data_IF_456786873212
#
_entry.id   IF_456786873212
#
_cell.length_a   1.000
_cell.length_b   1.000
_cell.length_c   1.000
_cell.angle_alpha   90.00
_cell.angle_beta   90.00
_cell.angle_gamma   90.00
#
_symmetry.space_group_name_H-M   'P 1'
#
loop_
_entity.id
_entity.type
_entity.pdbx_description
1 polymer ?
#
# COMPACT_ATOMS: atom_id res chain seq x y z
N UNK A 1 8.43 13.63 -11.32
CA UNK A 1 7.27 12.68 -11.46
C UNK A 1 6.93 12.69 -12.82
N UNK A 2 6.28 11.11 -13.01
CA UNK A 2 6.11 11.30 -14.34
C UNK A 2 4.47 11.06 -14.43
N UNK A 3 4.46 11.73 -16.09
CA UNK A 3 3.20 11.67 -16.79
C UNK A 3 2.67 10.85 -17.20
N UNK A 4 1.21 10.11 -16.40
CA UNK A 4 0.89 8.92 -16.87
C UNK A 4 -0.29 9.63 -17.92
N UNK A 5 -0.03 9.60 -19.20
CA UNK A 5 -1.42 9.41 -20.08
C UNK A 5 -2.84 9.29 -19.93
N UNK A 6 -2.54 7.41 -19.31
CA UNK A 6 -3.62 6.75 -19.32
C UNK A 6 -4.79 7.22 -18.50
N UNK A 7 -4.25 7.99 -17.24
CA UNK A 7 -4.93 8.86 -16.34
C UNK A 7 -5.14 10.12 -15.93
N UNK A 8 -4.34 10.75 -17.14
CA UNK A 8 -4.11 12.50 -16.98
C UNK A 8 -3.90 13.08 -15.89
N UNK A 9 -2.52 12.54 -14.91
CA UNK A 9 -2.16 12.58 -13.98
C UNK A 9 -0.70 12.44 -13.45
N UNK A 10 -0.29 13.25 -12.44
CA UNK A 10 1.51 13.27 -12.25
C UNK A 10 1.55 11.60 -11.57
N UNK A 11 2.40 10.93 -11.53
CA UNK A 11 2.78 9.30 -10.40
C UNK A 11 4.09 9.87 -10.19
N UNK A 12 4.43 9.37 -8.63
CA UNK A 12 5.81 9.11 -8.68
C UNK A 12 6.53 8.38 -9.26
N UNK A 13 7.75 8.76 -10.00
CA UNK A 13 9.14 8.21 -11.01
C UNK A 13 8.99 6.83 -10.56
N UNK A 14 9.26 6.29 -9.42
CA UNK A 14 9.39 4.88 -9.10
C UNK A 14 7.91 4.31 -9.35
N UNK A 15 6.59 4.55 -9.48
CA UNK A 15 5.51 3.86 -10.20
C UNK A 15 5.61 2.38 -10.66
N UNK A 16 5.37 1.65 -10.58
CA UNK A 16 5.58 0.19 -12.09
C UNK A 16 4.34 0.60 -12.81
N UNK A 17 4.67 1.95 -13.82
CA UNK A 17 3.63 2.50 -14.78
C UNK A 17 3.59 1.24 -15.93
N UNK A 18 5.02 0.72 -16.43
CA UNK A 18 4.87 0.58 -17.73
C UNK A 18 4.05 -1.54 -17.33
N UNK A 19 4.28 -1.86 -16.17
CA UNK A 19 3.43 -3.19 -15.90
C UNK A 19 1.92 -3.08 -15.22
N UNK A 20 1.86 -1.57 -14.64
CA UNK A 20 0.24 -0.91 -14.73
C UNK A 20 -0.27 -0.87 -15.96
N UNK A 21 0.40 -0.43 -16.99
CA UNK A 21 -0.36 -0.06 -18.22
C UNK A 21 -0.51 -1.19 -19.25
N UNK A 22 0.51 -2.21 -18.89
CA UNK A 22 0.39 -3.33 -19.68
C UNK A 22 -0.81 -4.58 -19.14
N UNK A 23 -0.90 -4.47 -17.96
CA UNK A 23 -1.60 -5.42 -17.18
C UNK A 23 -3.66 -4.87 -17.67
N UNK A 24 -3.42 -3.62 -17.94
CA UNK A 24 -5.13 -2.39 -18.24
C UNK A 24 -5.06 -2.90 -19.34
N UNK A 25 -3.72 -2.65 -20.70
CA UNK A 25 -4.23 -3.28 -22.12
C UNK A 25 -4.75 -4.61 -21.77
N UNK A 26 -4.13 -5.41 -21.32
CA UNK A 26 -4.04 -6.90 -21.72
C UNK A 26 -6.10 -7.09 -21.42
N UNK A 27 -6.70 -6.36 -20.17
CA UNK A 27 -7.94 -6.70 -19.49
C UNK A 27 -8.61 -5.89 -20.38
N UNK A 28 -8.48 -4.98 -21.23
CA UNK A 28 -8.94 -4.19 -22.37
C UNK A 28 -9.41 -5.00 -23.46
N UNK A 29 -8.78 -5.69 -24.08
CA UNK A 29 -9.29 -7.28 -25.26
C UNK A 29 -10.51 -7.68 -24.46
N UNK A 30 -10.96 -7.61 -23.70
CA UNK A 30 -12.32 -8.49 -23.32
C UNK A 30 -13.49 -8.04 -22.63
N UNK A 31 -13.10 -6.27 -23.00
CA UNK A 31 -14.16 -5.29 -22.64
C UNK A 31 -15.50 -5.68 -23.30
N UNK A 32 -15.49 -6.14 -24.75
CA UNK A 32 -16.81 -6.38 -25.36
C UNK A 32 -17.30 -7.81 -24.82
N UNK A 33 -17.03 -8.89 -24.35
CA UNK A 33 -17.03 -9.72 -24.26
C UNK A 33 -17.42 -9.69 -22.52
N UNK A 34 -17.15 -8.86 -21.68
CA UNK A 34 -17.11 -8.88 -19.88
C UNK A 34 -16.66 -7.50 -19.52
N UNK A 35 -18.04 -6.51 -20.37
CA UNK A 35 -18.12 -4.74 -19.86
C UNK A 35 -18.03 -4.61 -18.21
N UNK A 36 -18.94 -5.28 -17.70
CA UNK A 36 -18.98 -5.20 -15.78
C UNK A 36 -17.32 -5.67 -15.21
N UNK A 37 -16.87 -6.47 -15.79
CA UNK A 37 -15.33 -7.00 -14.78
C UNK A 37 -14.01 -5.68 -15.92
N UNK A 38 -14.35 -5.48 -16.90
CA UNK A 38 -13.70 -4.43 -17.51
C UNK A 38 -13.43 -3.59 -16.51
N UNK A 39 -15.07 -3.02 -16.22
CA UNK A 39 -15.42 -1.64 -15.44
C UNK A 39 -14.69 -1.69 -14.17
N UNK A 40 -14.83 -2.87 -13.43
CA UNK A 40 -13.70 -3.20 -12.70
C UNK A 40 -12.36 -2.67 -12.03
N UNK A 41 -11.75 -3.55 -13.46
CA UNK A 41 -10.58 -3.72 -13.21
C UNK A 41 -9.98 -2.50 -13.91
N UNK A 42 -10.85 -1.64 -14.54
CA UNK A 42 -10.62 -0.11 -15.05
C UNK A 42 -10.17 0.67 -13.39
N UNK A 43 -11.25 0.46 -12.76
CA UNK A 43 -11.59 1.02 -11.38
C UNK A 43 -10.57 0.20 -10.32
N UNK A 44 -9.89 -0.54 -10.21
CA UNK A 44 -8.73 -1.23 -9.58
C UNK A 44 -7.72 -0.99 -9.77
N UNK A 45 -7.28 -0.69 -11.12
CA UNK A 45 -6.21 -0.12 -11.43
C UNK A 45 -5.73 1.28 -11.33
N UNK A 46 -7.41 1.98 -11.39
CA UNK A 46 -7.08 3.79 -11.19
C UNK A 46 -6.53 3.64 -9.54
N UNK A 47 -7.63 2.29 -8.92
CA UNK A 47 -7.36 2.72 -7.28
C UNK A 47 -5.72 2.72 -7.31
N UNK A 48 -5.13 1.57 -7.70
CA UNK A 48 -3.61 1.18 -7.69
C UNK A 48 -2.85 2.35 -7.38
N UNK A 49 -3.01 3.15 -8.88
CA UNK A 49 -1.78 4.27 -8.98
C UNK A 49 -2.59 5.86 -8.15
N UNK A 50 -3.73 6.51 -7.94
CA UNK A 50 -4.26 7.23 -6.50
C UNK A 50 -3.88 6.61 -5.35
N UNK A 51 -3.92 5.44 -5.18
CA UNK A 51 -3.84 4.75 -3.49
C UNK A 51 -1.89 5.23 -3.42
N UNK A 52 -0.96 4.69 -4.64
CA UNK A 52 0.56 4.71 -4.44
C UNK A 52 0.83 5.98 -4.69
N UNK A 53 0.40 6.82 -5.04
CA UNK A 53 0.65 8.42 -4.86
C UNK A 53 -0.31 9.23 -3.70
N UNK A 54 -0.95 8.48 -3.29
CA UNK A 54 -1.45 9.66 -1.90
C UNK A 54 -0.78 8.41 -0.85
N UNK A 55 0.19 7.37 -0.62
CA UNK A 55 1.33 7.13 0.11
C UNK A 55 2.50 8.07 -0.07
N UNK A 56 3.19 8.42 -1.03
CA UNK A 56 4.02 9.07 -1.28
C UNK A 56 3.88 10.82 -1.19
N UNK A 57 3.08 11.27 -1.09
CA UNK A 57 2.76 12.51 -0.87
C UNK A 57 2.24 12.05 0.59
N UNK A 58 1.56 11.56 1.45
CA UNK A 58 1.50 11.56 2.74
C UNK A 58 2.93 11.52 3.05
N UNK A 59 3.87 10.67 2.30
CA UNK A 59 5.38 10.89 2.99
C UNK A 59 5.82 11.98 3.28
N UNK A 60 6.14 12.73 1.94
CA UNK A 60 6.80 14.08 1.63
C UNK A 60 6.07 15.21 2.29
N UNK A 61 4.66 14.62 3.01
CA UNK A 61 4.02 15.78 4.01
C UNK A 61 4.18 15.72 5.49
N UNK A 62 4.63 14.41 5.80
CA UNK A 62 5.14 14.47 7.06
C UNK A 62 6.90 14.61 7.30
N UNK A 63 7.45 14.12 6.34
CA UNK A 63 8.63 15.38 5.95
C UNK A 63 8.77 16.92 6.13
N UNK A 64 8.35 17.16 5.38
CA UNK A 64 7.89 18.62 5.32
C UNK A 64 7.35 19.59 6.40
N UNK A 65 6.34 18.83 7.35
CA UNK A 65 5.62 18.74 8.51
C UNK A 65 7.08 18.82 9.43
N UNK A 66 7.79 18.42 9.84
CA UNK A 66 8.84 18.03 10.63
C UNK A 66 9.78 19.25 11.08
N UNK A 67 9.35 19.52 12.25
CA UNK A 67 10.74 20.37 12.78
C UNK A 67 11.08 19.64 14.43
N UNK A 68 12.52 19.47 14.27
CA UNK A 68 12.89 18.77 15.91
C UNK A 68 12.61 19.98 16.83
N UNK A 69 12.69 21.52 16.52
CA UNK A 69 12.63 22.58 17.73
C UNK A 69 11.32 23.05 18.04
N UNK A 70 9.99 22.74 17.65
CA UNK A 70 9.08 23.06 17.64
C UNK A 70 8.51 23.09 19.28
N UNK A 71 8.94 23.95 20.15
CA UNK A 71 8.12 24.38 21.04
C UNK A 71 6.47 24.18 22.00
N UNK A 72 6.80 23.48 22.70
CA UNK A 72 5.49 23.13 23.41
C UNK A 72 4.69 24.17 23.43
N UNK A 73 3.13 24.46 22.37
CA UNK A 73 2.59 25.45 21.84
C UNK A 73 1.04 24.86 21.00
N UNK A 74 0.75 25.86 20.44
CA UNK A 74 -0.31 24.95 19.22
C UNK A 74 -0.01 24.42 18.49
N UNK A 75 0.82 25.53 17.61
CA UNK A 75 2.20 24.62 16.39
C UNK A 75 2.49 23.36 16.59
N UNK A 76 2.94 23.46 18.12
CA UNK A 76 3.46 21.79 18.25
C UNK A 76 2.25 20.75 18.20
N UNK A 77 1.23 21.27 18.39
CA UNK A 77 -0.17 20.05 18.65
C UNK A 77 -0.84 20.04 16.93
N UNK A 78 -0.56 20.84 16.22
CA UNK A 78 -1.00 20.80 14.87
C UNK A 78 0.22 20.36 14.15
N UNK A 79 1.47 20.83 14.56
CA UNK A 79 2.15 19.64 13.63
C UNK A 79 2.17 17.85 13.78
N UNK A 80 1.78 17.63 15.37
CA UNK A 80 1.32 16.33 15.64
C UNK A 80 -0.11 15.77 15.08
N UNK A 81 -0.61 16.91 15.01
CA UNK A 81 -2.11 16.49 13.85
C UNK A 81 -1.73 16.34 12.31
N UNK A 82 -0.89 16.98 12.09
CA UNK A 82 -0.48 17.04 10.76
C UNK A 82 0.23 15.25 10.29
N UNK A 83 1.21 15.07 11.39
CA UNK A 83 2.07 14.13 11.23
C UNK A 83 1.28 12.84 11.71
N UNK A 84 0.10 12.80 12.09
CA UNK A 84 -0.76 11.43 12.65
C UNK A 84 -1.64 11.11 11.12
N UNK A 85 -2.13 12.32 10.93
CA UNK A 85 -2.89 12.53 9.59
C UNK A 85 -2.14 11.71 8.41
N UNK A 86 -0.96 12.19 8.28
CA UNK A 86 0.11 11.83 7.46
C UNK A 86 0.25 10.13 7.34
N UNK A 87 1.08 9.99 9.19
CA UNK A 87 0.81 8.26 8.89
C UNK A 87 -0.04 7.30 8.86
N UNK A 88 -1.50 8.04 8.80
CA UNK A 88 -2.80 7.26 8.70
C UNK A 88 -3.05 6.91 7.33
N UNK A 89 -2.74 7.90 6.61
CA UNK A 89 -2.86 8.27 5.12
C UNK A 89 -1.94 7.38 4.50
N UNK A 90 -0.27 7.19 4.52
CA UNK A 90 0.94 6.87 4.74
C UNK A 90 0.63 5.08 4.75
N UNK A 91 -0.07 4.84 5.66
CA UNK A 91 -0.10 2.83 6.16
C UNK A 91 -1.45 2.44 5.55
N UNK A 92 -2.68 2.98 5.43
CA UNK A 92 -3.60 3.17 4.87
C UNK A 92 -3.81 2.72 3.44
N UNK A 93 -3.27 4.08 2.57
CA UNK A 93 -2.98 4.18 1.05
C UNK A 93 -1.89 2.68 0.74
N UNK A 94 -1.25 2.87 1.01
CA UNK A 94 0.28 1.78 0.93
C UNK A 94 -0.79 0.21 1.17
N UNK A 95 -1.34 -0.28 1.84
CA UNK A 95 -1.75 -1.57 2.20
C UNK A 95 -2.95 -1.63 0.93
N UNK A 96 -3.91 -0.26 0.81
CA UNK A 96 -5.17 -0.40 -0.03
C UNK A 96 -4.30 0.00 -1.53
N UNK A 97 -3.28 0.00 -1.82
CA UNK A 97 -2.83 -0.25 -3.33
C UNK A 97 -2.45 -1.70 -3.79
N UNK A 98 -2.25 -2.48 -2.77
CA UNK A 98 -1.48 -3.88 -3.06
C UNK A 98 -2.69 -4.77 -3.26
N UNK A 99 -3.48 -4.14 -2.22
CA UNK A 99 -5.31 -5.08 -1.85
C UNK A 99 -5.75 -4.54 -3.29
N UNK A 100 -5.48 -2.97 -4.29
CA UNK A 100 -6.30 -3.31 -5.31
C UNK A 100 -5.27 -3.77 -6.46
N UNK A 101 -4.37 -3.68 -6.43
CA UNK A 101 -3.45 -4.50 -7.27
C UNK A 101 -3.90 -6.00 -7.35
N UNK A 102 -3.95 -6.73 -5.86
CA UNK A 102 -4.25 -8.05 -6.07
C UNK A 102 -5.79 -8.09 -6.68
N UNK A 103 -6.71 -7.22 -6.09
CA UNK A 103 -8.03 -7.22 -6.84
C UNK A 103 -8.36 -7.16 -8.47
N UNK A 104 -7.15 -6.42 -8.90
CA UNK A 104 -6.98 -6.38 -10.27
C UNK A 104 -6.60 -7.97 -11.08
N UNK A 105 -5.90 -8.45 -10.36
CA UNK A 105 -5.38 -9.28 -10.46
C UNK A 105 -6.34 -10.55 -11.01
N UNK A 106 -7.35 -10.23 -9.87
CA UNK A 106 -8.82 -11.35 -9.41
C UNK A 106 -9.55 -10.81 -10.78
N UNK A 107 -9.92 -9.76 -10.86
CA UNK A 107 -10.84 -9.78 -11.69
C UNK A 107 -9.92 -9.86 -13.62
N UNK A 108 -9.09 -9.91 -13.48
CA UNK A 108 -8.12 -10.22 -15.32
C UNK A 108 -8.41 -11.53 -15.00
N UNK A 109 -8.13 -12.19 -13.55
CA UNK A 109 -8.09 -13.93 -14.07
C UNK A 109 -9.47 -14.44 -14.76
N UNK A 110 -10.63 -13.71 -14.35
CA UNK A 110 -12.31 -13.69 -14.43
C UNK A 110 -12.03 -13.56 -15.44
N UNK A 111 -12.29 -12.40 -16.02
CA UNK A 111 -12.18 -12.04 -17.67
C UNK A 111 -11.41 -13.42 -18.22
N UNK A 112 -9.95 -13.88 -17.90
CA UNK A 112 -9.58 -14.91 -18.50
C UNK A 112 -10.12 -16.46 -18.34
N UNK A 113 -10.78 -16.54 -17.50
CA UNK A 113 -12.05 -17.87 -17.64
C UNK A 113 -11.22 -18.39 -16.71
N UNK A 114 -9.88 -18.15 -15.86
CA UNK A 114 -9.50 -19.02 -15.04
C UNK A 114 -10.33 -18.90 -13.34
N UNK A 115 -10.96 -17.81 -13.05
CA UNK A 115 -11.81 -17.48 -11.96
C UNK A 115 -13.33 -17.38 -12.67
N UNK A 116 -14.02 -17.48 -11.83
CA UNK A 116 -15.57 -17.65 -11.58
C UNK A 116 -15.64 -16.01 -11.14
N UNK A 117 -16.21 -15.03 -12.42
CA UNK A 117 -16.94 -13.65 -11.79
C UNK A 117 -18.60 -13.62 -11.28
N UNK A 118 -18.90 -14.58 -11.23
CA UNK A 118 -20.30 -14.72 -10.88
C UNK A 118 -20.08 -15.03 -9.08
N UNK A 119 -19.02 -15.66 -8.76
CA UNK A 119 -19.10 -15.55 -7.05
C UNK A 119 -18.81 -14.06 -6.63
N UNK A 120 -19.77 -13.36 -5.99
CA UNK A 120 -19.89 -12.55 -5.17
C UNK A 120 -18.46 -12.26 -4.10
N UNK A 121 -18.87 -13.35 -3.58
CA UNK A 121 -17.95 -13.62 -2.35
C UNK A 121 -16.68 -13.21 -2.65
N UNK A 122 -16.39 -14.28 -3.56
CA UNK A 122 -15.09 -14.07 -4.11
C UNK A 122 -14.57 -13.03 -4.66
N UNK A 123 -15.31 -12.06 -5.80
CA UNK A 123 -15.10 -10.50 -5.64
C UNK A 123 -15.09 -9.75 -4.04
N UNK A 124 -15.39 -9.86 -3.57
CA UNK A 124 -15.52 -8.91 -2.35
C UNK A 124 -13.83 -9.43 -1.20
N UNK A 125 -13.53 -10.74 -1.98
CA UNK A 125 -13.06 -11.53 -0.97
C UNK A 125 -11.41 -11.39 -1.08
N UNK A 126 -11.12 -11.31 -2.79
CA UNK A 126 -9.58 -11.71 -2.99
C UNK A 126 -9.24 -10.33 -3.61
N UNK A 127 -9.04 -9.53 -2.77
CA UNK A 127 -8.61 -8.12 -2.25
C UNK A 127 -7.04 -8.00 -1.98
N UNK A 128 -7.88 -9.93 -0.68
CA UNK A 128 -6.53 -9.63 0.11
C UNK A 128 -5.35 -11.03 -0.30
N UNK A 129 -3.70 -10.36 -0.77
CA UNK A 129 -3.52 -11.58 -0.92
C UNK A 129 -3.05 -12.82 -1.08
N UNK A 130 -3.33 -13.47 0.15
CA UNK A 130 -3.61 -14.51 0.49
C UNK A 130 -4.98 -15.44 0.32
N UNK A 131 -5.67 -14.85 0.38
CA UNK A 131 -7.32 -15.47 -0.41
C UNK A 131 -7.37 -15.55 -2.18
N UNK A 132 -6.75 -14.09 -2.51
CA UNK A 132 -6.18 -14.54 -3.69
C UNK A 132 -5.34 -15.80 -4.41
N UNK A 133 -4.37 -16.11 -3.71
CA UNK A 133 -3.17 -16.73 -3.76
C UNK A 133 -3.82 -18.43 -3.51
N UNK A 134 -4.75 -18.31 -3.12
CA UNK A 134 -5.53 -19.19 -2.50
C UNK A 134 -6.54 -19.74 -3.14
N UNK A 135 -7.50 -19.30 -4.17
CA UNK A 135 -8.56 -19.18 -5.25
C UNK A 135 -7.02 -19.67 -6.81
N UNK A 136 -6.26 -18.96 -7.07
CA UNK A 136 -5.72 -19.26 -8.16
C UNK A 136 -4.96 -20.21 -7.46
N UNK A 137 -4.06 -20.85 -6.72
CA UNK A 137 -3.16 -21.83 -6.47
C UNK A 137 -4.36 -23.43 -6.62
N UNK A 138 -5.96 -23.06 -6.67
CA UNK A 138 -6.24 -24.39 -6.80
C UNK A 138 -6.91 -24.42 -8.02
N UNK A 139 -6.10 -23.55 -9.18
CA UNK A 139 -6.86 -24.05 -11.05
C UNK A 139 -5.18 -23.42 -11.68
N UNK A 140 -4.68 -22.91 -11.45
CA UNK A 140 -3.20 -22.93 -11.49
C UNK A 140 -1.89 -24.05 -11.53
N UNK A 141 -1.01 -24.00 -12.33
CA UNK A 141 0.04 -25.25 -11.86
C UNK A 141 0.75 -24.54 -10.53
N UNK A 142 1.01 -25.83 -9.74
CA UNK A 142 1.96 -25.34 -8.18
C UNK A 142 2.79 -24.27 -8.13
N UNK A 143 3.84 -24.08 -9.14
CA UNK A 143 4.75 -22.94 -9.44
C UNK A 143 4.85 -21.87 -10.28
N UNK A 144 3.21 -21.74 -10.16
CA UNK A 144 2.64 -20.41 -10.89
C UNK A 144 3.18 -19.31 -10.72
N UNK A 145 3.87 -18.03 -10.78
CA UNK A 145 4.59 -17.43 -10.29
C UNK A 145 3.36 -16.20 -9.39
N UNK A 146 2.51 -15.76 -9.76
CA UNK A 146 1.58 -15.05 -9.01
C UNK A 146 1.04 -15.52 -7.91
N UNK A 147 0.45 -16.75 -7.92
CA UNK A 147 0.01 -17.12 -6.03
C UNK A 147 1.59 -17.73 -5.21
N UNK A 148 2.71 -17.95 -5.77
CA UNK A 148 4.33 -17.91 -5.14
C UNK A 148 4.26 -16.63 -4.19
N UNK A 149 3.91 -15.49 -5.26
CA UNK A 149 4.50 -14.16 -4.55
C UNK A 149 3.34 -13.82 -4.35
N UNK A 150 1.84 -13.60 -4.16
CA UNK A 150 0.61 -13.53 -3.39
C UNK A 150 0.75 -14.06 -1.81
N UNK A 151 1.67 -15.61 -1.93
CA UNK A 151 1.82 -15.85 -0.76
C UNK A 151 2.95 -15.41 -0.01
N UNK A 152 4.15 -14.70 -0.61
CA UNK A 152 5.33 -14.33 -0.47
C UNK A 152 5.16 -12.58 0.80
N UNK A 153 4.31 -12.29 0.00
CA UNK A 153 3.65 -10.90 0.80
C UNK A 153 3.15 -11.19 1.55
N UNK A 154 1.64 -11.82 1.62
CA UNK A 154 1.07 -12.67 3.30
C UNK A 154 1.94 -12.69 4.61
N UNK A 155 3.24 -13.69 3.92
CA UNK A 155 3.79 -14.09 4.92
C UNK A 155 4.77 -12.88 5.87
N UNK A 156 4.96 -12.31 4.64
CA UNK A 156 6.38 -11.52 5.50
C UNK A 156 6.24 -10.56 6.32
N UNK A 157 6.59 -10.44 7.26
CA UNK A 157 6.46 -9.63 8.33
C UNK A 157 6.23 -8.01 8.30
N UNK A 158 7.03 -7.79 6.76
CA UNK A 158 6.70 -6.43 6.15
C UNK A 158 5.14 -6.43 6.25
N UNK A 159 4.27 -6.75 5.57
CA UNK A 159 2.77 -6.76 5.14
C UNK A 159 2.35 -6.99 6.73
N UNK A 160 2.76 -7.65 7.50
CA UNK A 160 2.43 -7.60 8.69
C UNK A 160 2.24 -6.23 9.56
N UNK A 161 2.97 -5.56 9.65
CA UNK A 161 3.52 -4.13 10.12
C UNK A 161 2.80 -3.43 9.50
N UNK A 162 2.57 -3.60 8.22
CA UNK A 162 1.82 -2.16 7.27
C UNK A 162 -0.04 -2.63 7.59
N UNK A 163 -0.09 -3.87 8.05
CA UNK A 163 -1.36 -4.19 8.66
C UNK A 163 -1.54 -3.83 10.00
N UNK A 164 -0.89 -4.22 10.69
CA UNK A 164 -0.93 -3.48 12.15
C UNK A 164 -1.58 -2.31 12.27
N UNK A 165 -0.16 -1.21 11.49
CA UNK A 165 -0.51 0.15 11.51
C UNK A 165 -1.28 0.82 10.79
N UNK A 166 -1.83 0.39 10.01
CA UNK A 166 -3.16 0.73 9.52
C UNK A 166 -4.22 0.61 10.60
N UNK A 167 -4.65 -1.09 10.90
CA UNK A 167 -5.48 -1.34 11.74
C UNK A 167 -5.87 -0.57 12.82
N UNK A 168 -4.44 -0.22 13.51
CA UNK A 168 -3.85 0.78 14.49
C UNK A 168 -4.94 2.29 14.82
N UNK A 169 -4.36 2.76 13.22
CA UNK A 169 -4.64 4.35 12.92
C UNK A 169 -6.32 4.06 12.55
N UNK A 170 -6.52 2.93 12.09
CA UNK A 170 -8.02 3.44 11.23
C UNK A 170 -9.05 3.05 12.66
N UNK A 171 -8.88 2.36 13.66
CA UNK A 171 -9.38 1.50 14.70
C UNK A 171 -9.28 1.88 16.16
N UNK A 172 -8.08 1.96 16.90
CA UNK A 172 -7.58 1.33 17.29
C UNK A 172 -7.07 2.61 18.54
N UNK A 173 -6.19 3.63 18.37
CA UNK A 173 -5.62 5.11 18.68
C UNK A 173 -4.78 5.83 17.87
N UNK A 174 -4.95 7.17 18.60
CA UNK A 174 -3.66 7.94 17.85
C UNK A 174 -2.60 7.50 18.86
N UNK A 175 -1.39 7.21 18.48
CA UNK A 175 -0.15 7.25 19.18
C UNK A 175 0.70 8.13 19.74
N UNK A 176 0.75 8.51 21.15
CA UNK A 176 1.81 9.24 21.49
C UNK A 176 3.32 8.91 21.23
N UNK A 177 4.29 9.99 20.98
CA UNK A 177 5.60 9.18 20.78
C UNK A 177 5.77 9.74 22.00
N UNK A 178 7.11 8.83 22.18
CA UNK A 178 8.51 8.97 23.37
C UNK A 178 8.18 9.76 23.93
N UNK A 179 8.78 10.18 24.89
CA UNK A 179 9.43 11.50 25.57
C UNK A 179 10.65 10.91 26.58
N UNK A 180 11.66 11.68 25.59
CA UNK A 180 12.89 11.37 25.97
C UNK A 180 13.86 12.17 27.15
N UNK A 181 14.23 12.27 28.47
CA UNK A 181 14.58 12.96 29.21
C UNK A 181 16.29 12.51 30.09
N UNK A 182 16.98 13.57 29.92
CA UNK A 182 18.49 13.59 30.79
C UNK A 182 18.56 13.81 31.69
N UNK A 183 19.69 13.01 32.69
CA UNK A 183 19.91 13.86 33.71
C UNK A 183 21.18 14.53 33.72
N UNK A 184 21.80 14.95 34.05
CA UNK A 184 23.33 15.96 33.90
C UNK A 184 23.80 15.77 32.75
N UNK A 185 22.94 15.85 31.39
CA UNK A 185 24.05 16.19 30.35
C UNK A 185 22.88 16.46 28.95
N UNK A 186 23.01 16.75 28.09
CA UNK A 186 21.88 17.72 27.13
C UNK A 186 20.88 15.95 26.48
N UNK A 187 19.79 16.62 26.33
CA UNK A 187 18.93 15.49 25.70
C UNK A 187 19.34 14.96 24.68
N UNK A 188 19.01 13.60 24.23
CA UNK A 188 18.92 12.98 22.66
C UNK A 188 18.01 13.64 21.66
N UNK A 189 18.71 13.99 20.42
CA UNK A 189 18.41 14.36 19.59
C UNK A 189 16.41 13.89 19.03
N UNK A 190 15.76 14.98 19.00
CA UNK A 190 13.98 14.75 18.84
C UNK A 190 14.30 13.53 17.45
N UNK A 191 13.86 12.47 17.21
CA UNK A 191 13.79 11.71 15.84
C UNK A 191 12.31 11.78 15.28
N UNK A 192 12.01 12.26 14.22
CA UNK A 192 11.29 12.32 13.33
C UNK A 192 9.66 11.35 13.70
N UNK A 193 10.18 10.37 13.43
CA UNK A 193 9.56 9.06 14.09
C UNK A 193 10.00 8.50 15.46
N UNK A 194 8.98 8.50 16.68
CA UNK A 194 9.43 7.88 18.22
C UNK A 194 7.90 7.21 18.53
N UNK A 195 7.77 6.33 17.88
CA UNK A 195 6.68 5.30 18.59
C UNK A 195 6.86 4.04 19.14
N UNK A 196 7.40 3.59 20.41
CA UNK A 196 7.63 2.59 21.10
C UNK A 196 6.72 1.70 20.68
N UNK A 197 7.24 0.45 20.67
CA UNK A 197 6.37 -0.66 20.80
C UNK A 197 5.00 -0.92 21.92
N UNK A 198 3.98 -1.33 21.19
CA UNK A 198 2.77 -1.41 22.27
C UNK A 198 2.44 -2.92 22.16
N UNK A 199 1.24 -3.45 22.75
CA UNK A 199 0.65 -4.58 22.24
C UNK A 199 -0.26 -4.85 21.07
N UNK A 200 -0.62 -3.24 20.25
CA UNK A 200 -1.26 -3.46 19.26
C UNK A 200 -0.70 -2.44 17.97
N UNK A 201 0.52 -2.28 18.30
CA UNK A 201 1.36 -1.39 17.21
C UNK A 201 2.84 -1.99 17.78
N UNK A 202 3.64 -2.58 16.33
CA UNK A 202 5.08 -2.18 16.55
C UNK A 202 5.89 -1.19 16.52
N UNK A 203 6.76 -1.11 16.93
CA UNK A 203 7.82 -0.23 17.25
C UNK A 203 7.92 0.69 15.57
N UNK A 204 7.81 2.00 15.89
CA UNK A 204 7.99 2.99 14.46
C UNK A 204 9.14 3.89 15.10
N UNK A 205 10.54 3.88 14.98
CA UNK A 205 11.66 4.85 15.45
C UNK A 205 12.44 5.10 14.27
N UNK A 206 12.76 6.09 13.88
CA UNK A 206 13.63 6.76 13.20
C UNK A 206 13.52 8.16 12.21
N UNK A 207 13.64 8.29 11.06
CA UNK A 207 13.80 9.62 10.20
C UNK A 207 13.26 8.94 9.02
N UNK A 208 13.26 10.21 8.04
CA UNK A 208 12.65 9.80 6.88
C UNK A 208 13.36 8.51 6.30
N UNK A 209 14.36 7.97 6.03
CA UNK A 209 14.72 6.69 5.50
C UNK A 209 13.82 5.26 5.87
N UNK A 210 13.36 5.47 7.10
CA UNK A 210 12.58 4.46 7.92
C UNK A 210 11.00 3.84 7.06
N UNK A 211 10.44 5.26 6.12
CA UNK A 211 9.86 5.32 5.92
C UNK A 211 9.74 5.18 4.41
N UNK A 212 11.29 5.66 3.52
CA UNK A 212 11.49 5.20 2.38
C UNK A 212 11.68 4.01 1.61
N UNK A 213 12.30 3.26 2.87
CA UNK A 213 12.57 1.98 2.68
C UNK A 213 11.19 1.18 2.69
N UNK A 214 10.12 1.40 3.36
CA UNK A 214 9.28 1.09 3.21
C UNK A 214 7.91 1.38 1.97
N UNK A 215 8.39 2.51 1.41
CA UNK A 215 7.47 2.78 0.32
C UNK A 215 8.23 1.94 -0.73
N UNK A 216 10.00 1.70 -0.97
CA UNK A 216 10.63 0.88 -1.87
C UNK A 216 9.69 -0.62 -1.82
N UNK A 217 9.50 -0.96 -0.87
CA UNK A 217 9.08 -2.58 -0.35
C UNK A 217 7.44 -2.46 -0.88
N UNK A 218 6.87 -1.38 -0.57
CA UNK A 218 5.33 -1.68 -1.57
C UNK A 218 5.33 -1.34 -3.02
N UNK A 219 6.94 -0.50 -3.57
CA UNK A 219 6.98 -0.53 -4.94
C UNK A 219 7.01 -1.98 -5.68
N UNK A 220 7.97 -2.29 -4.72
CA UNK A 220 8.31 -3.77 -5.48
C UNK A 220 7.58 -4.72 -5.12
N UNK A 221 6.64 -4.71 -4.40
CA UNK A 221 5.59 -5.75 -3.86
C UNK A 221 4.58 -5.02 -5.47
N UNK A 222 3.82 -4.13 -5.58
CA UNK A 222 3.19 -4.05 -6.22
C UNK A 222 3.74 -4.39 -7.75
N UNK A 223 4.70 -3.80 -8.26
CA UNK A 223 5.73 -4.31 -9.10
C UNK A 223 5.43 -5.89 -9.79
N UNK A 224 5.55 -6.60 -9.01
CA UNK A 224 5.52 -8.13 -9.09
C UNK A 224 4.29 -8.58 -8.95
N UNK A 225 3.53 -7.68 -8.57
CA UNK A 225 1.90 -8.15 -8.41
C UNK A 225 1.43 -8.42 -9.81
N UNK A 226 1.60 -6.85 -10.51
CA UNK A 226 1.50 -6.52 -11.54
C UNK A 226 2.08 -7.50 -12.87
N UNK A 227 3.30 -7.48 -12.49
CA UNK A 227 4.08 -8.02 -13.74
C UNK A 227 3.59 -9.30 -14.24
N UNK A 228 3.73 -10.01 -12.44
CA UNK A 228 3.20 -11.80 -12.82
C UNK A 228 1.52 -11.67 -12.80
N UNK A 229 0.30 -10.77 -12.67
CA UNK A 229 -0.63 -10.69 -13.22
C UNK A 229 -0.84 -10.61 -14.51
N UNK A 230 -0.11 -9.88 -15.19
CA UNK A 230 -0.30 -10.12 -16.75
C UNK A 230 0.09 -11.53 -17.41
N UNK A 231 0.91 -11.90 -16.48
CA UNK A 231 1.32 -13.54 -16.93
C UNK A 231 -0.30 -14.67 -16.90
N UNK A 232 -1.51 -14.36 -16.24
CA UNK A 232 -2.35 -15.01 -16.40
C UNK A 232 -3.10 -15.14 -17.96
#
# INVERSE_FOLDING_TARGET
MAFCQSLQFELPDSFPLEPWETLLDLGRIFKPQQPEAWGDLASAMISVAYRYRSCCEALDSIVDGWDPNLRRGLEYFEAGYRQQRGLFSFFTCGVAAIESGTYACHVYACQRGILDWTDERARRSNSDPLKLARALGAVLPENHPLPVSLKAISASGEWKRWKDFRNTFSHRSVKSRSSTGSIGGTPPARKMFDYGSTWSMPELVGDESVLRVKVEWIEERLRTVLVEGARL
#
